data_IF_996355168274
#
_entry.id   IF_996355168274
#
_cell.length_a   1.000
_cell.length_b   1.000
_cell.length_c   1.000
_cell.angle_alpha   90.00
_cell.angle_beta   90.00
_cell.angle_gamma   90.00
#
_symmetry.space_group_name_H-M   'P 1'
#
loop_
_entity.id
_entity.type
_entity.pdbx_description
1 polymer ?
#
# COMPACT_ATOMS: atom_id res chain seq x y z
N UNK A 1 61.91 38.15 20.01
CA UNK A 1 61.61 36.98 20.19
C UNK A 1 60.24 36.24 19.53
N UNK A 2 60.56 35.14 18.49
CA UNK A 2 59.40 34.59 18.15
C UNK A 2 58.62 33.69 19.17
N UNK A 3 57.48 32.96 18.94
CA UNK A 3 56.88 31.70 19.34
C UNK A 3 56.25 31.22 18.41
N UNK A 4 56.58 30.22 17.94
CA UNK A 4 55.47 29.97 16.58
C UNK A 4 54.89 28.61 17.72
N UNK A 5 53.36 28.54 17.48
CA UNK A 5 52.66 27.92 17.72
C UNK A 5 51.69 26.86 16.81
N UNK A 6 52.57 25.53 16.25
CA UNK A 6 51.83 24.91 15.37
C UNK A 6 50.36 24.06 15.52
N UNK A 7 49.29 24.87 15.27
CA UNK A 7 48.18 23.65 14.69
C UNK A 7 48.41 22.73 14.24
N UNK A 8 47.77 21.26 14.97
CA UNK A 8 47.81 19.72 14.37
C UNK A 8 46.39 19.85 13.58
N UNK A 9 45.66 19.97 12.93
CA UNK A 9 44.85 19.82 12.04
C UNK A 9 44.63 18.51 11.89
N UNK A 10 43.56 17.87 12.90
CA UNK A 10 42.82 16.17 13.05
C UNK A 10 41.72 16.34 11.81
N UNK A 11 42.16 14.91 10.66
CA UNK A 11 40.83 15.42 9.39
C UNK A 11 40.30 14.27 10.24
N UNK A 12 39.12 14.32 10.43
CA UNK A 12 38.24 13.06 10.45
C UNK A 12 37.70 12.87 8.79
N UNK A 13 37.62 11.80 8.69
CA UNK A 13 37.36 10.65 7.36
C UNK A 13 35.77 11.03 7.70
N UNK A 14 34.72 11.68 7.42
CA UNK A 14 33.50 11.15 7.03
C UNK A 14 33.06 9.57 5.86
N UNK A 15 32.89 8.60 6.73
CA UNK A 15 32.63 7.32 5.52
C UNK A 15 31.67 7.20 5.41
N UNK A 16 31.37 7.52 4.29
CA UNK A 16 30.39 7.44 3.06
C UNK A 16 29.62 6.32 3.15
N UNK A 17 28.66 5.87 4.00
CA UNK A 17 27.93 4.36 3.69
C UNK A 17 26.98 4.54 2.21
N UNK A 18 26.95 4.53 1.23
CA UNK A 18 26.50 3.71 0.16
C UNK A 18 25.14 3.26 0.55
N UNK A 19 23.98 3.91 -0.30
CA UNK A 19 23.19 3.20 -0.03
C UNK A 19 22.77 1.80 -0.53
N UNK A 20 22.89 0.83 0.45
CA UNK A 20 22.86 -0.84 -0.18
C UNK A 20 21.03 -0.46 -1.00
N UNK A 21 21.53 -0.84 -2.20
CA UNK A 21 20.85 -1.73 -3.51
C UNK A 21 19.60 -2.86 -2.73
N UNK A 22 18.68 -3.28 -2.43
CA UNK A 22 17.57 -4.40 -2.85
C UNK A 22 18.08 -5.34 -3.51
N UNK A 23 18.55 -5.96 -2.72
CA UNK A 23 18.27 -7.66 -3.28
C UNK A 23 17.41 -8.44 -4.14
N UNK A 24 17.41 -7.96 -5.33
CA UNK A 24 16.36 -8.76 -6.07
C UNK A 24 16.30 -10.21 -6.29
N UNK A 25 16.25 -10.91 -4.66
CA UNK A 25 15.58 -12.27 -4.45
C UNK A 25 13.90 -12.30 -4.59
N UNK A 26 13.52 -12.06 -5.50
CA UNK A 26 11.94 -12.65 -6.01
C UNK A 26 11.99 -14.15 -5.30
N UNK A 27 11.56 -14.48 -4.66
CA UNK A 27 11.50 -15.88 -3.84
C UNK A 27 9.46 -16.36 -4.55
N UNK A 28 9.61 -17.14 -5.60
CA UNK A 28 8.55 -17.34 -6.60
C UNK A 28 7.65 -17.74 -5.77
N UNK A 29 6.33 -17.09 -5.63
CA UNK A 29 5.47 -16.95 -4.89
C UNK A 29 4.57 -18.41 -5.58
N UNK A 30 3.84 -18.92 -4.78
CA UNK A 30 3.36 -20.09 -4.62
C UNK A 30 2.18 -20.32 -5.56
N UNK A 31 1.76 -19.88 -6.58
CA UNK A 31 0.62 -19.68 -7.43
C UNK A 31 -0.39 -19.48 -6.70
N UNK A 32 -1.21 -18.39 -6.64
CA UNK A 32 -2.57 -18.57 -5.77
C UNK A 32 -3.44 -19.26 -7.12
N UNK A 33 -4.26 -19.96 -5.94
CA UNK A 33 -5.07 -21.02 -6.46
C UNK A 33 -6.55 -20.23 -7.06
N UNK A 34 -6.53 -19.56 -6.68
CA UNK A 34 -8.04 -17.93 -6.67
C UNK A 34 -7.85 -17.14 -7.95
N UNK A 35 -6.49 -16.74 -7.98
CA UNK A 35 -6.26 -15.69 -9.66
C UNK A 35 -5.30 -15.40 -10.42
N UNK A 36 -4.82 -14.98 -10.97
CA UNK A 36 -3.78 -14.78 -11.83
C UNK A 36 -3.50 -13.30 -11.79
N UNK A 37 -2.15 -12.61 -11.64
CA UNK A 37 -1.66 -10.84 -12.38
C UNK A 37 -1.40 -11.02 -13.74
N UNK A 38 -2.24 -10.19 -13.98
CA UNK A 38 -2.76 -9.55 -15.40
C UNK A 38 -2.63 -7.86 -15.60
N UNK A 39 -2.55 -7.25 -16.45
CA UNK A 39 -2.81 -5.62 -16.62
C UNK A 39 -3.82 -5.49 -16.08
N UNK A 40 -3.71 -4.47 -15.21
CA UNK A 40 -5.42 -4.23 -15.10
C UNK A 40 -5.44 -2.44 -15.65
N UNK A 41 -6.87 -2.08 -16.27
CA UNK A 41 -7.73 -0.62 -16.44
C UNK A 41 -7.80 0.29 -14.98
N UNK A 42 -7.26 -0.41 -13.43
CA UNK A 42 -7.42 0.32 -13.17
C UNK A 42 -6.42 0.51 -12.26
N UNK A 43 -5.07 -0.24 -12.24
CA UNK A 43 -3.80 0.55 -11.94
C UNK A 43 -3.06 -0.31 -12.29
N UNK A 44 -1.56 -0.63 -13.03
CA UNK A 44 -0.88 -1.42 -13.37
C UNK A 44 -1.14 -3.23 -13.25
N UNK A 45 -1.23 -3.69 -12.37
CA UNK A 45 -1.15 -4.94 -12.64
C UNK A 45 -2.73 -5.24 -11.57
N UNK A 46 -3.37 -6.32 -11.72
CA UNK A 46 -4.55 -6.41 -11.09
C UNK A 46 -4.38 -7.78 -10.63
N UNK A 47 -4.98 -8.77 -9.46
CA UNK A 47 -5.78 -9.80 -9.66
C UNK A 47 -6.86 -10.34 -10.21
N UNK A 48 -6.94 -11.35 -10.69
CA UNK A 48 -8.15 -11.37 -11.79
C UNK A 48 -8.50 -13.29 -11.49
N UNK A 49 -10.02 -13.38 -11.06
CA UNK A 49 -10.21 -14.66 -10.88
C UNK A 49 -9.90 -15.56 -11.99
N UNK A 50 -9.57 -17.06 -11.47
CA UNK A 50 -9.37 -17.86 -12.22
C UNK A 50 -10.47 -18.61 -11.96
N UNK A 51 -10.98 -19.01 -11.00
CA UNK A 51 -12.48 -19.76 -10.93
C UNK A 51 -13.52 -19.12 -10.27
N UNK A 52 -14.34 -19.67 -10.13
CA UNK A 52 -15.31 -19.11 -9.68
C UNK A 52 -15.34 -19.36 -7.98
N UNK A 53 -15.52 -18.31 -7.32
CA UNK A 53 -14.85 -17.79 -5.97
C UNK A 53 -16.33 -17.57 -5.38
N UNK A 54 -16.58 -18.28 -3.97
CA UNK A 54 -17.79 -18.10 -3.36
C UNK A 54 -17.59 -17.01 -2.14
N UNK A 55 -18.98 -16.11 -2.01
CA UNK A 55 -18.70 -15.23 -1.09
C UNK A 55 -18.43 -16.18 0.28
N UNK A 56 -18.22 -15.31 0.90
CA UNK A 56 -16.87 -15.43 2.42
C UNK A 56 -15.89 -16.74 2.31
N UNK A 57 -15.07 -16.48 0.88
CA UNK A 57 -13.87 -17.39 0.92
C UNK A 57 -12.90 -16.50 1.12
N UNK A 58 -12.19 -16.67 2.01
CA UNK A 58 -10.84 -16.10 2.32
C UNK A 58 -9.78 -16.53 0.86
N UNK A 59 -9.41 -15.41 0.35
CA UNK A 59 -8.48 -15.60 -0.84
C UNK A 59 -7.21 -16.00 -0.72
N UNK A 60 -6.57 -14.26 -0.03
CA UNK A 60 -5.20 -14.43 0.51
C UNK A 60 -5.21 -13.88 1.40
N UNK A 61 -3.83 -13.93 2.37
CA UNK A 61 -3.62 -13.13 3.44
C UNK A 61 -2.57 -12.04 2.64
N UNK A 62 -2.88 -11.14 3.23
CA UNK A 62 -1.79 -9.85 2.67
C UNK A 62 -1.03 -9.05 3.52
N UNK A 63 0.61 -9.89 3.08
CA UNK A 63 2.04 -10.37 3.86
C UNK A 63 2.82 -8.92 3.42
N UNK A 64 4.12 -8.69 4.11
CA UNK A 64 5.42 -8.10 4.17
C UNK A 64 5.57 -8.02 5.21
N UNK A 65 6.52 -6.85 5.11
CA UNK A 65 7.52 -6.57 6.28
C UNK A 65 6.96 -5.11 6.86
N UNK A 66 6.73 -5.68 8.80
CA UNK A 66 5.85 -4.61 9.53
C UNK A 66 6.78 -3.77 9.96
N UNK A 67 6.58 -3.02 9.46
CA UNK A 67 7.11 -1.24 9.83
C UNK A 67 6.39 -0.64 10.85
N UNK A 68 6.68 0.66 11.19
CA UNK A 68 5.94 1.44 11.88
C UNK A 68 5.60 2.60 11.02
N UNK A 69 4.39 3.38 11.68
CA UNK A 69 4.00 4.58 10.84
C UNK A 69 5.61 5.66 10.22
N UNK A 70 6.28 5.96 11.29
CA UNK A 70 7.52 7.10 11.04
C UNK A 70 8.08 6.04 10.45
N UNK A 71 8.50 4.91 10.01
CA UNK A 71 9.78 4.22 9.39
C UNK A 71 9.01 3.95 7.62
N UNK A 72 7.28 3.74 7.49
CA UNK A 72 6.84 4.21 6.55
C UNK A 72 6.71 5.44 5.40
N UNK A 73 6.66 7.00 6.46
CA UNK A 73 6.66 8.38 6.06
C UNK A 73 8.40 7.92 5.39
N UNK A 74 9.17 7.40 6.53
CA UNK A 74 10.26 7.82 5.85
C UNK A 74 10.86 7.31 4.25
N UNK A 75 10.01 6.05 4.30
CA UNK A 75 9.74 5.52 3.08
C UNK A 75 9.68 5.99 1.80
N UNK A 76 8.44 6.64 2.28
CA UNK A 76 7.12 6.94 1.14
C UNK A 76 6.78 8.63 1.42
N UNK A 77 7.36 9.49 0.91
CA UNK A 77 7.31 11.01 0.80
C UNK A 77 6.26 10.90 -0.04
N UNK A 78 5.35 11.13 0.36
CA UNK A 78 3.75 12.11 -0.32
C UNK A 78 4.24 13.18 -0.61
N UNK A 79 4.95 13.76 -0.48
CA UNK A 79 5.08 15.42 -1.50
C UNK A 79 6.02 15.07 -2.65
N UNK A 80 7.13 13.97 -2.47
CA UNK A 80 7.45 13.81 -3.72
C UNK A 80 6.76 12.57 -5.16
N UNK A 81 5.71 12.25 -4.26
CA UNK A 81 4.80 11.63 -5.38
C UNK A 81 3.84 12.24 -6.31
N UNK A 82 4.30 12.17 -7.35
CA UNK A 82 3.13 12.58 -8.51
C UNK A 82 1.43 12.08 -8.33
N UNK A 83 1.45 10.90 -7.94
CA UNK A 83 0.06 10.16 -7.18
C UNK A 83 0.40 9.20 -5.76
N UNK A 84 -0.55 8.77 -5.22
CA UNK A 84 -0.18 8.22 -4.13
C UNK A 84 0.00 6.37 -4.96
N UNK A 85 1.01 5.98 -4.68
CA UNK A 85 1.39 4.56 -5.04
C UNK A 85 2.06 3.59 -4.17
N UNK A 86 1.79 3.21 -2.54
CA UNK A 86 2.32 2.46 -2.12
C UNK A 86 1.38 0.79 -1.86
N UNK A 87 2.21 0.27 -0.87
CA UNK A 87 1.98 -1.50 -1.05
C UNK A 87 1.44 -1.47 0.97
N UNK A 88 1.48 -0.05 1.44
CA UNK A 88 1.58 0.01 2.53
C UNK A 88 0.12 -0.71 3.51
N UNK A 89 -0.17 -1.05 4.18
CA UNK A 89 -1.70 -1.81 4.87
C UNK A 89 -1.02 -1.13 6.38
N UNK A 90 -2.02 -0.52 6.67
CA UNK A 90 -2.48 -0.11 8.04
C UNK A 90 -2.99 -1.13 9.49
N UNK A 91 -2.09 -1.50 10.11
CA UNK A 91 -2.67 -2.54 10.69
C UNK A 91 -3.42 -1.82 12.01
N UNK A 92 -2.41 -1.05 12.90
CA UNK A 92 -3.35 -0.34 14.03
C UNK A 92 -2.20 0.92 14.06
N UNK A 93 -2.84 1.83 15.03
CA UNK A 93 -2.17 3.21 15.31
C UNK A 93 -0.89 3.18 15.14
N UNK A 94 0.62 2.15 15.19
CA UNK A 94 1.55 1.67 15.48
C UNK A 94 2.50 1.36 14.12
N UNK A 95 1.78 0.54 13.54
CA UNK A 95 1.97 -0.63 12.56
C UNK A 95 1.49 -0.74 10.99
N UNK A 96 1.95 -0.85 10.44
CA UNK A 96 1.68 -1.03 8.97
C UNK A 96 2.46 -2.52 8.41
N UNK A 97 1.95 -2.64 7.89
CA UNK A 97 2.82 -3.96 6.46
C UNK A 97 2.84 -3.38 5.19
N UNK A 98 4.17 -2.93 4.86
CA UNK A 98 5.05 -2.88 3.85
C UNK A 98 5.36 -4.08 2.54
N UNK A 99 4.43 -4.32 1.49
CA UNK A 99 3.99 -5.16 0.98
C UNK A 99 5.27 -4.98 -0.22
N UNK A 100 5.81 -3.78 -0.50
CA UNK A 100 6.99 -3.95 -0.75
C UNK A 100 8.09 -4.80 -0.75
N UNK A 101 8.60 -4.59 0.26
CA UNK A 101 9.36 -5.99 0.99
C UNK A 101 8.51 -7.54 1.53
N UNK A 102 9.34 -8.21 0.66
CA UNK A 102 8.98 -9.70 1.08
C UNK A 102 7.25 -9.68 1.08
N UNK A 103 6.51 -9.43 0.51
CA UNK A 103 5.09 -8.95 0.18
C UNK A 103 4.61 -10.11 -0.90
N UNK A 104 3.51 -10.66 -0.49
CA UNK A 104 2.61 -11.61 -1.97
C UNK A 104 1.91 -10.73 -3.03
N UNK A 105 1.41 -11.40 -3.44
CA UNK A 105 0.45 -11.51 -4.80
C UNK A 105 -0.79 -10.26 -4.56
N UNK A 106 -1.00 -10.45 -2.96
CA UNK A 106 -1.97 -9.81 -2.65
C UNK A 106 -1.85 -8.40 -2.51
N UNK A 107 -0.79 -7.39 -2.87
CA UNK A 107 -0.49 -6.36 -2.78
C UNK A 107 -1.00 -5.82 -4.15
N UNK A 108 -1.26 -6.29 -5.63
CA UNK A 108 -2.10 -6.26 -6.56
C UNK A 108 -3.29 -5.98 -6.71
N UNK A 109 -3.89 -6.55 -5.68
CA UNK A 109 -5.61 -6.55 -5.67
C UNK A 109 -5.93 -4.94 -5.80
N UNK A 110 -6.31 -4.44 -6.57
CA UNK A 110 -6.85 -2.74 -6.42
C UNK A 110 -7.71 -2.39 -6.00
N UNK A 111 -8.48 -1.22 -5.51
CA UNK A 111 -9.11 -0.46 -5.01
C UNK A 111 -10.49 -0.42 -5.81
N UNK A 112 -11.31 -0.36 -5.37
CA UNK A 112 -12.65 -0.27 -6.05
C UNK A 112 -13.90 0.42 -5.08
N UNK A 113 -14.45 1.53 -5.40
CA UNK A 113 -15.66 2.14 -4.57
C UNK A 113 -16.72 1.31 -4.96
N UNK A 114 -17.02 0.17 -5.71
CA UNK A 114 -18.05 -1.32 -5.34
C UNK A 114 -16.90 -2.29 -5.95
N UNK A 115 -16.84 -2.78 -4.17
CA UNK A 115 -15.58 -3.83 -4.26
C UNK A 115 -16.05 -5.27 -4.61
N UNK A 116 -15.89 -6.26 -4.42
CA UNK A 116 -16.35 -7.82 -4.79
C UNK A 116 -15.10 -8.34 -3.40
N UNK A 117 -14.34 -7.84 -2.70
CA UNK A 117 -13.94 -8.44 -1.32
C UNK A 117 -13.48 -7.19 -0.79
N UNK A 118 -13.59 -8.03 0.82
CA UNK A 118 -12.58 -6.88 1.76
C UNK A 118 -11.84 -7.52 2.09
N UNK A 119 -11.28 -6.30 3.18
CA UNK A 119 -9.50 -7.26 3.93
C UNK A 119 -10.34 -7.22 5.46
N UNK A 120 -9.87 -8.17 6.32
CA UNK A 120 -10.42 -8.58 7.42
C UNK A 120 -9.48 -8.60 8.05
N UNK A 121 -9.30 -7.89 9.33
CA UNK A 121 -8.32 -8.05 10.29
C UNK A 121 -8.56 -8.92 10.89
N UNK A 122 -7.77 -10.03 11.58
CA UNK A 122 -7.56 -11.50 12.64
C UNK A 122 -6.35 -11.47 13.03
N UNK A 123 -6.49 -10.92 14.60
CA UNK A 123 -5.31 -10.76 15.28
C UNK A 123 -3.91 -10.19 14.96
N UNK A 124 -4.19 -9.16 13.67
CA UNK A 124 -2.90 -8.51 13.30
C UNK A 124 -2.79 -9.09 11.97
N UNK A 125 -3.68 -10.36 11.35
CA UNK A 125 -3.48 -10.49 10.19
C UNK A 125 -4.31 -10.35 9.40
N UNK A 126 -3.71 -9.56 8.09
CA UNK A 126 -5.04 -9.23 7.10
C UNK A 126 -5.11 -10.50 5.84
N UNK A 127 -6.53 -10.65 6.39
CA UNK A 127 -7.16 -11.40 4.88
C UNK A 127 -7.84 -10.91 3.49
N UNK A 128 -7.82 -10.56 2.77
CA UNK A 128 -8.68 -10.75 1.62
C UNK A 128 -9.63 -11.60 1.36
N UNK A 129 -10.91 -11.67 1.51
CA UNK A 129 -12.01 -12.08 1.41
C UNK A 129 -13.09 -11.73 0.68
N UNK A 130 -14.53 -12.38 0.05
CA UNK A 130 -14.79 -12.52 -1.06
C UNK A 130 -16.17 -12.13 -0.27
N UNK A 131 -16.72 -10.66 -0.43
CA UNK A 131 -18.06 -9.98 0.27
C UNK A 131 -19.16 -10.62 -0.87
N UNK A 132 -19.20 -10.91 -2.29
CA UNK A 132 -20.04 -11.79 -2.98
C UNK A 132 -19.61 -12.87 -4.19
N UNK A 133 -20.48 -13.68 -4.44
CA UNK A 133 -19.97 -14.59 -5.30
C UNK A 133 -19.05 -13.21 -6.82
N UNK A 134 -18.10 -14.31 -7.27
CA UNK A 134 -16.97 -13.53 -8.28
C UNK A 134 -16.71 -14.12 -8.94
N UNK A 135 -17.28 -14.09 -10.32
CA UNK A 135 -17.03 -15.02 -11.65
C UNK A 135 -15.53 -15.13 -12.07
N UNK A 136 -14.94 -16.30 -12.93
CA UNK A 136 -14.35 -16.32 -13.41
C UNK A 136 -14.14 -15.22 -14.43
N UNK A 137 -12.57 -14.34 -14.21
CA UNK A 137 -11.70 -13.26 -15.19
C UNK A 137 -12.31 -11.66 -14.88
N UNK A 138 -13.35 -12.00 -13.53
CA UNK A 138 -13.51 -10.87 -12.69
C UNK A 138 -12.26 -10.37 -11.78
N UNK A 139 -11.51 -9.21 -12.12
CA UNK A 139 -10.53 -8.45 -11.17
C UNK A 139 -11.07 -8.46 -9.70
N UNK A 140 -10.76 -9.35 -8.68
CA UNK A 140 -10.63 -8.47 -7.46
C UNK A 140 -10.07 -7.44 -7.08
N UNK A 141 -10.94 -6.55 -5.89
CA UNK A 141 -11.51 -5.60 -5.68
C UNK A 141 -11.33 -5.18 -4.34
N UNK A 142 -10.58 -4.42 -2.97
CA UNK A 142 -11.54 -3.93 -2.14
C UNK A 142 -11.22 -2.80 -1.84
N UNK A 143 -12.38 -2.07 -0.88
CA UNK A 143 -12.10 -0.96 -0.70
C UNK A 143 -10.77 -0.55 0.24
N UNK A 144 -9.89 0.51 -0.31
CA UNK A 144 -8.94 0.90 0.33
C UNK A 144 -8.81 1.74 1.77
N UNK A 145 -9.90 2.36 1.24
CA UNK A 145 -10.44 3.62 2.38
C UNK A 145 -9.51 3.97 3.30
N UNK A 146 -8.84 4.77 2.67
CA UNK A 146 -7.29 5.20 3.66
C UNK A 146 -8.11 6.65 4.18
N UNK A 147 -7.53 6.18 5.80
CA UNK A 147 -7.57 7.24 6.45
C UNK A 147 -7.83 9.06 6.19
N UNK A 148 -8.66 9.73 6.44
CA UNK A 148 -8.89 11.08 6.42
C UNK A 148 -8.55 12.07 7.66
N UNK A 149 -7.50 12.54 7.86
CA UNK A 149 -7.15 13.45 9.20
C UNK A 149 -8.11 14.84 9.14
N UNK A 150 -8.46 15.09 8.05
CA UNK A 150 -9.68 16.17 7.96
C UNK A 150 -8.53 18.03 7.28
N UNK A 151 -7.33 17.30 6.89
CA UNK A 151 -6.58 18.21 6.27
C UNK A 151 -6.34 18.58 4.88
N UNK A 152 -6.98 17.58 4.51
CA UNK A 152 -6.82 17.11 2.99
C UNK A 152 -8.05 18.40 1.96
N UNK A 153 -6.56 18.82 1.06
CA UNK A 153 -6.92 19.68 0.32
C UNK A 153 -6.66 19.50 -1.30
N UNK A 154 -7.21 20.19 -2.46
CA UNK A 154 -7.41 19.96 -3.91
C UNK A 154 -6.62 18.64 -3.59
N UNK A 155 -5.15 19.16 -3.74
CA UNK A 155 -3.62 18.76 -4.01
C UNK A 155 -3.71 16.84 -3.37
N UNK A 156 -3.99 16.89 -2.30
CA UNK A 156 -4.34 15.77 -1.39
C UNK A 156 -5.33 14.88 -2.60
N UNK A 157 -7.01 15.27 -2.83
CA UNK A 157 -7.75 14.40 -3.55
C UNK A 157 -6.94 14.14 -5.12
N UNK A 158 -6.38 14.61 -5.62
CA UNK A 158 -5.78 14.20 -6.44
C UNK A 158 -4.68 13.09 -6.32
N UNK A 159 -3.60 13.55 -5.57
CA UNK A 159 -2.79 12.40 -5.40
C UNK A 159 -3.72 10.99 -4.90
N UNK A 160 -4.61 11.00 -3.93
CA UNK A 160 -5.89 10.00 -4.24
C UNK A 160 -6.08 9.35 -4.90
N UNK A 161 -6.42 9.98 -6.42
CA UNK A 161 -7.82 10.35 -7.51
C UNK A 161 -7.82 8.29 -7.66
N UNK A 162 -9.45 7.98 -7.57
CA UNK A 162 -9.90 6.64 -7.68
C UNK A 162 -9.67 6.48 -9.39
N UNK A 163 -9.79 5.52 -9.73
CA UNK A 163 -9.93 5.28 -11.14
C UNK A 163 -10.39 3.90 -11.68
N UNK A 164 -11.37 3.17 -10.44
CA UNK A 164 -12.42 1.92 -10.22
C UNK A 164 -13.11 1.81 -11.39
N UNK A 165 -13.74 2.93 -12.07
CA UNK A 165 -14.65 3.33 -13.01
C UNK A 165 -16.02 2.39 -12.38
N UNK A 166 -16.67 2.55 -11.47
CA UNK A 166 -17.79 2.25 -10.81
C UNK A 166 -18.48 3.26 -10.95
N UNK A 167 -19.99 2.68 -11.04
CA UNK A 167 -21.26 3.64 -11.45
C UNK A 167 -21.27 4.80 -10.10
N UNK A 168 -20.81 4.39 -8.98
CA UNK A 168 -20.86 4.48 -7.77
C UNK A 168 -19.59 4.93 -7.09
N UNK A 169 -18.38 5.38 -8.04
CA UNK A 169 -17.15 5.35 -7.62
C UNK A 169 -16.86 6.59 -7.13
N UNK A 170 -16.33 7.35 -5.78
CA UNK A 170 -16.23 8.80 -4.66
C UNK A 170 -15.20 9.19 -5.51
N UNK A 171 -14.34 9.40 -6.59
CA UNK A 171 -13.33 10.08 -7.35
C UNK A 171 -12.38 10.06 -6.51
N UNK A 172 -12.13 9.24 -5.33
CA UNK A 172 -10.90 8.97 -4.49
C UNK A 172 -10.71 7.42 -3.81
N UNK A 173 -9.73 7.33 -4.02
CA UNK A 173 -9.60 5.85 -2.38
C UNK A 173 -9.65 6.24 -1.48
N UNK A 174 -9.81 7.55 -0.52
CA UNK A 174 -9.94 7.97 0.47
C UNK A 174 -11.37 7.32 1.25
N UNK A 175 -11.20 7.22 2.39
CA UNK A 175 -12.84 6.85 2.84
C UNK A 175 -13.80 7.96 2.66
N UNK A 176 -14.80 7.52 2.74
CA UNK A 176 -16.29 8.37 2.99
C UNK A 176 -15.73 9.13 3.90
N UNK A 177 -16.34 10.86 3.61
CA UNK A 177 -16.05 11.66 4.47
C UNK A 177 -17.19 11.78 5.62
N UNK A 178 -16.61 11.75 7.05
CA UNK A 178 -17.62 11.45 7.98
C UNK A 178 -18.92 12.69 7.73
N UNK A 179 -19.86 12.67 8.02
CA UNK A 179 -21.05 13.64 8.15
C UNK A 179 -20.56 14.72 9.06
N UNK A 180 -21.08 15.67 9.19
CA UNK A 180 -20.60 16.79 10.23
C UNK A 180 -21.37 16.91 10.79
N UNK A 181 -21.63 16.50 11.98
CA UNK A 181 -22.20 16.57 13.23
C UNK A 181 -23.13 17.94 13.07
N UNK A 182 -24.03 18.16 12.99
CA UNK A 182 -25.31 19.44 13.07
C UNK A 182 -24.94 19.86 14.35
N UNK A 183 -24.05 20.50 14.55
CA UNK A 183 -23.87 21.67 15.83
C UNK A 183 -25.84 22.04 16.09
#
# INVERSE_FOLDING_TARGET
MANSTRSTSTKKSASTSKPRRPSKTATASKANKYFVLRKSDIQGRGAFATRPIKRGTRIIEYTGERISHAEADERYDDGKMGRHHTFLFTIDSKTCIDAAVNGNDARFINHSCAPNCEAIDEKKHIYIEAIRDIAVGEELTYDYAYERDGTEDEEWERLYMCKCGAPTCRGTILAPQKPRGRK
#
